data_IF_672298816744
#
_entry.id   IF_672298816744
#
_cell.length_a   1.000
_cell.length_b   1.000
_cell.length_c   1.000
_cell.angle_alpha   90.00
_cell.angle_beta   90.00
_cell.angle_gamma   90.00
#
_symmetry.space_group_name_H-M   'P 1'
#
loop_
_entity.id
_entity.type
_entity.pdbx_description
1 polymer ?
#
# COMPACT_ATOMS: atom_id res chain seq x y z
N UNK A 1 0.65 4.24 18.40
CA UNK A 1 1.11 4.83 17.17
C UNK A 1 1.06 3.79 16.34
N UNK A 2 0.74 3.98 15.07
CA UNK A 2 0.60 3.20 13.52
C UNK A 2 1.85 3.33 12.95
N UNK A 3 2.08 2.14 12.22
CA UNK A 3 3.02 2.16 11.63
C UNK A 3 2.58 1.88 9.65
N UNK A 4 3.49 1.79 9.23
CA UNK A 4 3.17 1.64 7.47
C UNK A 4 4.76 0.90 6.93
N UNK A 5 4.20 0.20 5.61
CA UNK A 5 5.44 -0.37 5.37
C UNK A 5 4.73 -0.23 3.11
N UNK A 6 6.53 -0.28 2.16
CA UNK A 6 5.64 -0.15 1.24
C UNK A 6 6.87 -1.54 0.46
N UNK A 7 5.72 -2.07 -0.34
CA UNK A 7 6.21 -3.29 -1.27
C UNK A 7 6.34 -3.25 -2.36
N UNK A 8 7.28 -3.72 -3.34
CA UNK A 8 7.69 -3.76 -4.64
C UNK A 8 7.70 -5.08 -4.90
N UNK A 9 7.03 -5.75 -6.18
CA UNK A 9 7.40 -6.60 -6.81
C UNK A 9 7.00 -7.12 -8.53
N UNK A 10 7.67 -7.84 -9.21
CA UNK A 10 7.45 -8.35 -10.42
C UNK A 10 6.26 -7.83 -11.00
N UNK A 11 5.50 -9.12 -10.09
CA UNK A 11 3.81 -9.25 -10.52
C UNK A 11 2.97 -9.60 -9.82
N UNK A 12 1.80 -9.12 -9.23
CA UNK A 12 0.86 -9.84 -8.30
C UNK A 12 -0.20 -10.17 -9.69
N UNK A 13 -0.53 -11.68 -9.74
CA UNK A 13 -1.05 -12.02 -10.56
C UNK A 13 -1.99 -13.01 -10.08
N UNK A 14 -1.88 -14.25 -8.91
CA UNK A 14 -2.21 -15.59 -8.94
C UNK A 14 -3.45 -14.76 -7.96
N UNK A 15 -4.42 -15.20 -8.01
CA UNK A 15 -5.99 -14.86 -7.37
C UNK A 15 -5.41 -16.24 -5.91
N UNK A 16 -4.97 -17.14 -5.88
CA UNK A 16 -4.88 -17.56 -4.45
C UNK A 16 -4.12 -16.92 -4.06
N UNK A 17 -2.70 -16.13 -4.39
CA UNK A 17 -2.13 -15.12 -3.55
C UNK A 17 -2.60 -14.00 -3.30
N UNK A 18 -3.52 -13.65 -3.77
CA UNK A 18 -4.42 -12.26 -3.30
C UNK A 18 -5.52 -12.54 -2.10
N UNK A 19 -5.92 -14.10 -2.11
CA UNK A 19 -6.51 -14.64 -1.10
C UNK A 19 -6.08 -14.92 0.21
N UNK A 20 -5.21 -15.58 -0.28
CA UNK A 20 -3.76 -15.15 0.93
C UNK A 20 -4.03 -13.98 1.41
N UNK A 21 -2.92 -13.41 0.78
CA UNK A 21 -3.09 -11.69 1.28
C UNK A 21 -4.11 -10.79 2.07
N UNK A 22 -5.10 -11.04 1.27
CA UNK A 22 -7.04 -10.42 2.02
C UNK A 22 -7.20 -11.24 3.40
N UNK A 23 -6.82 -12.53 3.48
CA UNK A 23 -6.95 -13.12 4.52
C UNK A 23 -6.25 -12.85 6.11
N UNK A 24 -4.83 -12.79 5.30
CA UNK A 24 -3.51 -12.46 6.00
C UNK A 24 -4.00 -10.81 6.85
N UNK A 25 -4.09 -10.01 5.79
CA UNK A 25 -4.76 -8.98 6.05
C UNK A 25 -5.85 -8.61 7.46
N UNK A 26 -6.87 -9.45 7.04
CA UNK A 26 -8.02 -9.89 8.29
C UNK A 26 -7.46 -9.95 9.79
N UNK A 27 -6.71 -10.96 9.48
CA UNK A 27 -6.13 -11.80 10.55
C UNK A 27 -4.87 -10.98 11.45
N UNK A 28 -4.05 -10.17 10.79
CA UNK A 28 -3.08 -8.81 11.17
C UNK A 28 -3.42 -7.67 11.71
N UNK A 29 -5.18 -7.67 11.56
CA UNK A 29 -5.74 -6.48 11.70
C UNK A 29 -4.93 -5.18 11.27
N UNK A 30 -4.50 -5.23 10.07
CA UNK A 30 -3.96 -4.37 9.14
C UNK A 30 -4.62 -3.91 7.74
N UNK A 31 -4.64 -2.98 7.06
CA UNK A 31 -5.20 -2.21 6.40
C UNK A 31 -4.11 -2.37 4.86
N UNK A 32 -4.34 -2.66 3.54
CA UNK A 32 -4.03 -3.04 2.66
C UNK A 32 -4.23 -2.42 1.52
N UNK A 33 -3.72 -1.62 1.18
CA UNK A 33 -3.86 -1.30 -1.00
C UNK A 33 -2.85 -2.11 -1.42
N UNK A 34 -3.06 -3.12 -2.44
CA UNK A 34 -2.82 -3.67 -3.58
C UNK A 34 -2.96 -3.09 -4.41
N UNK A 35 -1.92 -3.06 -5.53
CA UNK A 35 -1.97 -3.22 -6.69
C UNK A 35 -1.89 -4.43 -7.52
N UNK A 36 -2.26 -5.07 -8.35
CA UNK A 36 -2.66 -6.17 -9.12
C UNK A 36 -3.55 -6.50 -10.20
N UNK A 37 -2.95 -7.74 -10.67
CA UNK A 37 -3.76 -7.89 -12.22
C UNK A 37 -2.56 -8.43 -13.33
N UNK A 38 -3.56 -8.91 -14.62
CA UNK A 38 -2.68 -9.66 -15.81
C UNK A 38 -2.07 -8.49 -16.00
N UNK A 39 -0.59 -8.87 -16.23
CA UNK A 39 0.40 -8.32 -17.09
C UNK A 39 0.92 -6.80 -16.29
N UNK A 40 0.48 -6.53 -15.05
CA UNK A 40 0.74 -5.28 -14.61
C UNK A 40 2.02 -5.46 -13.58
N UNK A 41 2.98 -5.05 -13.97
CA UNK A 41 4.55 -4.46 -13.44
C UNK A 41 4.13 -2.95 -13.00
N UNK A 42 5.04 -2.66 -12.01
CA UNK A 42 4.91 -3.89 -10.61
C UNK A 42 3.85 -3.83 -9.99
N UNK A 43 4.15 -4.91 -9.37
CA UNK A 43 2.95 -5.57 -8.30
C UNK A 43 3.01 -4.25 -6.98
N UNK A 44 2.55 -4.12 -6.48
CA UNK A 44 3.13 -2.86 -5.46
C UNK A 44 1.86 -3.15 -4.45
N UNK A 45 2.63 -3.55 -2.84
CA UNK A 45 1.43 -3.35 -1.47
C UNK A 45 1.95 -2.66 -0.63
N UNK A 46 1.24 -1.59 -0.34
CA UNK A 46 1.11 -0.37 0.86
C UNK A 46 0.45 -1.32 2.17
N UNK A 47 0.95 -0.82 3.15
CA UNK A 47 -0.18 -1.52 4.59
C UNK A 47 0.08 -1.11 5.77
N UNK A 48 -0.44 -0.43 6.60
CA UNK A 48 -0.67 -0.15 7.79
C UNK A 48 -1.39 -0.31 8.67
N UNK A 49 -1.11 -0.30 9.86
CA UNK A 49 -1.68 -1.05 11.36
C UNK A 49 -0.62 -0.71 12.68
N UNK A 50 -0.67 -1.48 13.47
CA UNK A 50 -0.14 -1.80 14.55
C UNK A 50 1.47 -1.96 14.19
N UNK A 51 2.73 -2.10 14.54
CA UNK A 51 3.92 -2.17 14.49
C UNK A 51 3.88 -4.06 14.62
N UNK A 52 3.40 -4.91 14.82
CA UNK A 52 3.73 -6.29 15.14
C UNK A 52 2.97 -6.29 13.90
N UNK A 53 1.42 -6.03 13.47
CA UNK A 53 0.73 -6.88 12.07
C UNK A 53 1.62 -5.91 11.15
N UNK A 54 2.55 -5.09 11.09
CA UNK A 54 3.16 -4.67 9.86
C UNK A 54 4.16 -5.16 9.56
N UNK A 55 4.85 -5.50 10.77
CA UNK A 55 5.95 -6.91 10.84
C UNK A 55 5.46 -7.94 9.84
N UNK A 56 4.49 -8.45 10.53
CA UNK A 56 4.21 -9.88 10.66
C UNK A 56 3.67 -9.81 8.88
N UNK A 57 3.14 -8.81 8.13
CA UNK A 57 2.82 -8.59 7.27
C UNK A 57 3.89 -8.75 5.82
N UNK A 58 4.85 -8.39 6.79
CA UNK A 58 6.62 -8.48 5.47
C UNK A 58 6.60 -9.64 5.50
N UNK A 59 6.14 -10.71 7.04
CA UNK A 59 7.01 -11.78 6.40
C UNK A 59 6.05 -13.15 5.88
N UNK A 60 4.77 -12.44 6.25
CA UNK A 60 3.34 -12.93 4.76
C UNK A 60 4.00 -13.22 4.02
N UNK A 61 4.38 -11.72 3.22
CA UNK A 61 4.62 -11.71 1.54
C UNK A 61 5.69 -12.07 1.33
N UNK A 62 7.19 -12.25 2.06
CA UNK A 62 8.36 -12.70 1.96
C UNK A 62 7.79 -14.37 1.16
N UNK A 63 6.68 -15.04 2.68
CA UNK A 63 6.85 -16.29 2.65
C UNK A 63 5.61 -16.98 0.97
N UNK A 64 5.17 -15.64 0.34
CA UNK A 64 4.99 -15.72 -0.79
C UNK A 64 6.24 -15.68 -2.24
N UNK A 65 7.04 -15.64 -1.68
CA UNK A 65 7.93 -15.91 -2.80
C UNK A 65 7.92 -14.94 -4.48
N UNK A 66 7.33 -13.88 -4.31
CA UNK A 66 6.87 -12.95 -5.63
C UNK A 66 8.83 -13.27 -6.06
N UNK A 67 8.25 -12.40 -7.33
CA UNK A 67 9.97 -11.81 -8.34
C UNK A 67 9.99 -10.90 -7.69
N UNK A 68 11.76 -10.20 -7.95
CA UNK A 68 12.07 -9.05 -7.79
C UNK A 68 11.39 -8.13 -6.63
N UNK A 69 10.96 -8.98 -5.05
CA UNK A 69 10.79 -8.95 -4.16
C UNK A 69 11.50 -7.58 -3.51
N UNK A 70 11.18 -6.45 -3.58
CA UNK A 70 12.00 -5.07 -2.78
C UNK A 70 11.20 -4.55 -1.65
N UNK A 71 11.66 -3.99 -0.39
CA UNK A 71 11.03 -3.42 0.44
C UNK A 71 11.66 -1.94 0.12
N UNK A 72 10.66 -1.26 -0.78
CA UNK A 72 10.86 0.19 -0.84
C UNK A 72 11.05 0.99 0.66
N UNK A 73 10.04 0.69 1.38
CA UNK A 73 10.36 1.23 2.56
C UNK A 73 10.12 0.09 3.68
N UNK A 74 10.92 0.05 4.54
CA UNK A 74 10.41 -0.54 5.73
C UNK A 74 9.57 -0.26 6.47
N UNK A 75 9.02 -1.62 7.71
CA UNK A 75 8.10 -0.98 8.74
C UNK A 75 8.41 -0.06 9.31
N UNK A 76 8.16 1.57 9.53
CA UNK A 76 8.47 2.59 10.11
C UNK A 76 7.06 3.53 10.53
N UNK A 77 7.13 4.31 11.93
CA UNK A 77 6.28 4.84 12.49
C UNK A 77 5.68 5.69 11.51
N UNK A 78 4.44 5.33 10.93
CA UNK A 78 3.31 5.79 10.07
C UNK A 78 3.54 7.40 10.52
N UNK A 79 4.19 8.29 9.34
CA UNK A 79 3.92 10.18 9.35
C UNK A 79 2.82 10.68 8.39
N UNK A 80 1.55 11.08 9.18
CA UNK A 80 0.53 11.45 8.06
C UNK A 80 1.34 13.31 7.53
N UNK A 81 0.84 13.33 6.07
CA UNK A 81 1.64 14.54 5.70
C UNK A 81 0.47 15.80 6.30
N UNK A 82 0.59 16.72 6.68
CA UNK A 82 -0.43 17.84 6.81
C UNK A 82 -0.83 18.41 5.76
N UNK A 83 -2.16 18.62 6.08
CA UNK A 83 -3.32 19.37 4.62
C UNK A 83 -2.22 20.41 4.00
N UNK A 84 -1.65 21.01 4.61
CA UNK A 84 -1.04 21.90 3.75
C UNK A 84 -0.05 21.59 3.06
N UNK A 85 0.39 20.98 2.42
CA UNK A 85 1.42 19.87 1.12
C UNK A 85 0.69 19.39 0.22
N UNK A 86 -0.67 18.92 0.14
CA UNK A 86 -0.90 18.09 -0.75
C UNK A 86 -2.30 19.13 -1.49
N UNK A 87 -1.92 19.65 -2.88
CA UNK A 87 -2.00 20.28 -3.33
C UNK A 87 -3.56 20.04 -4.00
N UNK A 88 -4.70 21.22 -3.67
CA UNK A 88 -6.16 20.69 -3.42
C UNK A 88 -6.79 20.46 -4.73
N UNK A 89 -5.87 20.42 -6.02
CA UNK A 89 -6.69 19.60 -7.15
C UNK A 89 -6.63 18.51 -7.63
N UNK A 90 -5.38 17.54 -6.51
CA UNK A 90 -5.47 16.26 -6.36
C UNK A 90 -6.31 15.29 -5.42
N UNK A 91 -6.68 15.97 -4.62
CA UNK A 91 -8.28 15.39 -3.20
C UNK A 91 -9.24 16.03 -4.74
N UNK A 92 -9.79 14.57 -4.66
CA UNK A 92 -11.68 14.47 -5.48
C UNK A 92 -11.86 15.08 -3.76
N UNK A 93 -13.25 16.57 -4.50
CA UNK A 93 -13.71 16.48 -3.32
C UNK A 93 -14.97 15.47 -2.75
N UNK A 94 -14.77 14.53 -1.76
CA UNK A 94 -15.76 13.93 -1.07
C UNK A 94 -14.97 13.00 -0.15
N UNK A 95 -14.82 13.45 1.13
CA UNK A 95 -14.36 12.94 2.66
C UNK A 95 -15.39 12.19 2.69
N UNK A 96 -15.62 11.02 2.53
CA UNK A 96 -16.26 10.01 3.55
C UNK A 96 -15.68 8.76 4.25
N UNK A 97 -15.32 8.77 5.48
CA UNK A 97 -14.44 7.27 5.76
C UNK A 97 -15.69 6.34 5.44
N UNK A 98 -15.83 6.24 4.64
CA UNK A 98 -17.37 4.57 4.52
C UNK A 98 -16.17 3.51 5.08
N UNK A 99 -16.82 2.50 5.35
CA UNK A 99 -16.96 1.65 6.36
C UNK A 99 -16.16 0.21 5.43
N UNK A 100 -14.61 0.93 5.11
CA UNK A 100 -14.00 -0.01 4.12
C UNK A 100 -13.10 -1.23 4.77
N UNK A 101 -13.55 -2.58 3.88
CA UNK A 101 -12.46 -3.25 4.53
C UNK A 101 -11.17 -3.00 4.08
N UNK A 102 -10.50 -3.60 5.15
CA UNK A 102 -9.18 -3.89 5.29
C UNK A 102 -8.11 -4.10 4.69
N UNK A 103 -8.94 -4.33 3.35
CA UNK A 103 -8.05 -4.87 1.85
C UNK A 103 -8.72 -4.15 0.69
N UNK A 104 -8.19 -3.84 -0.04
CA UNK A 104 -8.06 -3.13 -1.29
C UNK A 104 -7.41 -3.54 -2.50
N UNK A 105 -8.12 -3.52 -3.23
CA UNK A 105 -7.36 -3.99 -4.52
C UNK A 105 -7.71 -2.92 -5.59
N UNK A 106 -6.52 -2.65 -6.64
CA UNK A 106 -6.40 -1.71 -8.04
C UNK A 106 -5.99 -2.51 -9.16
N UNK A 107 -6.30 -2.41 -9.95
CA UNK A 107 -4.92 -2.44 -11.50
C UNK A 107 -4.39 -1.52 -11.57
N UNK A 108 -4.82 -0.24 -11.64
CA UNK A 108 -4.84 0.91 -12.03
C UNK A 108 -3.39 1.84 -10.95
N UNK A 109 -2.69 2.21 -11.78
CA UNK A 109 -1.48 3.08 -10.63
C UNK A 109 -2.03 4.45 -10.45
N UNK A 110 -2.60 5.14 -10.65
CA UNK A 110 -3.67 6.35 -10.65
C UNK A 110 -4.39 6.56 -9.38
N UNK A 111 -5.47 5.09 -9.76
CA UNK A 111 -6.05 4.67 -8.41
C UNK A 111 -5.30 4.20 -7.56
N UNK A 112 -4.27 3.74 -7.35
CA UNK A 112 -3.45 3.55 -6.05
C UNK A 112 -2.96 4.45 -5.46
N UNK A 113 -2.30 5.70 -6.67
CA UNK A 113 -1.84 7.03 -6.08
C UNK A 113 -3.09 7.29 -5.32
N UNK A 114 -4.77 8.18 -5.85
CA UNK A 114 -5.24 8.35 -5.38
C UNK A 114 -5.55 8.17 -3.75
N UNK A 115 -5.47 6.67 -3.50
CA UNK A 115 -5.45 6.32 -2.39
C UNK A 115 -4.17 6.71 -1.21
N UNK A 116 -3.33 6.80 -1.96
CA UNK A 116 -1.81 7.24 -0.95
C UNK A 116 -2.47 8.64 -0.58
N UNK A 117 -3.12 9.53 -1.49
CA UNK A 117 -3.32 10.95 -1.16
C UNK A 117 -4.30 10.62 -0.15
N UNK A 118 -5.32 10.11 -0.51
CA UNK A 118 -6.57 10.07 0.64
C UNK A 118 -6.12 9.63 2.27
N UNK A 119 -5.34 8.70 2.00
CA UNK A 119 -4.37 8.53 3.57
C UNK A 119 -3.27 9.36 3.89
N UNK A 120 -2.89 10.67 2.77
CA UNK A 120 -1.68 11.72 3.66
C UNK A 120 -0.60 10.75 3.24
N UNK A 121 -0.10 10.11 2.80
CA UNK A 121 1.01 9.26 2.50
C UNK A 121 1.52 9.55 1.22
N UNK A 122 1.24 10.31 0.06
CA UNK A 122 1.41 10.51 -0.81
C UNK A 122 2.32 10.95 -1.21
N UNK A 123 3.58 12.20 -0.66
CA UNK A 123 4.93 12.42 -1.05
C UNK A 123 5.67 11.18 -0.45
N UNK A 124 5.43 10.91 0.23
CA UNK A 124 6.27 9.65 1.06
C UNK A 124 5.96 8.58 0.19
N UNK A 125 4.95 7.70 -0.27
CA UNK A 125 4.89 6.80 -1.72
C UNK A 125 5.91 7.28 -2.84
N UNK A 126 5.58 8.43 -3.37
CA UNK A 126 6.02 9.17 -4.46
C UNK A 126 7.77 9.01 -4.56
N UNK A 127 7.75 9.69 -3.67
CA UNK A 127 10.04 9.60 -2.90
C UNK A 127 10.09 8.03 -3.36
N UNK A 128 9.55 7.02 -2.29
CA UNK A 128 10.18 5.86 -2.29
C UNK A 128 9.43 4.73 -4.14
N UNK A 129 8.35 5.15 -4.87
CA UNK A 129 8.47 5.23 -6.02
C UNK A 129 9.49 5.35 -7.35
N UNK A 130 10.37 6.49 -6.89
CA UNK A 130 11.40 7.07 -7.47
C UNK A 130 10.63 8.12 -8.38
N UNK A 131 9.26 8.43 -7.96
CA UNK A 131 8.67 9.87 -8.40
C UNK A 131 9.15 11.28 -8.30
N UNK A 132 10.00 11.63 -7.13
CA UNK A 132 10.28 13.02 -6.88
C UNK A 132 11.54 13.34 -7.65
N UNK A 133 11.10 14.55 -8.56
CA UNK A 133 11.94 14.96 -9.67
C UNK A 133 13.40 15.12 -8.54
N UNK A 134 14.34 14.96 -9.08
CA UNK A 134 15.98 15.31 -9.28
C UNK A 134 15.84 16.57 -9.31
#
# INVERSE_FOLDING_TARGET
MSWNALIKTHHITSRQKVQRLQKAAKELQVIVELRCGKNLSPGIMYVEGEEEGVRDWVEVVRRLRYKDFEMLRRPAPLRREEDGEVNKDVLPKGGAAEGGSSFGETGEMTEFARRMVRRRVFGWWKSAMGYGTS
#
